data_IF_935284924513
#
_entry.id   IF_935284924513
#
_cell.length_a   1.000
_cell.length_b   1.000
_cell.length_c   1.000
_cell.angle_alpha   90.00
_cell.angle_beta   90.00
_cell.angle_gamma   90.00
#
_symmetry.space_group_name_H-M   'P 1'
#
loop_
_entity.id
_entity.type
_entity.pdbx_description
1 polymer ?
#
# COMPACT_ATOMS: atom_id res chain seq x y z
N UNK A 1 -5.54 29.37 -6.76
CA UNK A 1 -7.65 28.43 -6.55
C UNK A 1 -6.39 27.18 -5.73
N UNK A 2 -6.65 26.88 -4.76
CA UNK A 2 -6.15 25.64 -3.99
C UNK A 2 -6.71 24.60 -4.25
N UNK A 3 -6.31 23.67 -5.08
CA UNK A 3 -6.66 22.19 -5.45
C UNK A 3 -6.76 21.39 -4.19
N UNK A 4 -8.03 21.82 -3.81
CA UNK A 4 -8.50 20.56 -2.47
C UNK A 4 -8.84 19.47 -3.51
N UNK A 5 -7.94 18.67 -3.78
CA UNK A 5 -8.02 16.87 -3.90
C UNK A 5 -8.69 16.12 -2.47
N UNK A 6 -9.85 16.14 -2.53
CA UNK A 6 -10.54 14.83 -1.27
C UNK A 6 -9.10 14.10 -1.28
N UNK A 7 -7.89 14.37 -0.24
CA UNK A 7 -6.95 12.81 0.16
C UNK A 7 -8.38 12.08 0.00
N UNK A 8 -9.01 11.35 -0.67
CA UNK A 8 -9.95 10.16 -1.05
C UNK A 8 -9.32 8.94 0.00
N UNK A 9 -9.87 8.95 1.31
CA UNK A 9 -9.56 8.32 2.61
C UNK A 9 -9.75 6.66 1.97
N UNK A 10 -9.07 6.32 2.00
CA UNK A 10 -8.65 4.89 1.79
C UNK A 10 -10.13 4.22 1.99
N UNK A 11 -11.11 3.34 1.60
CA UNK A 11 -12.28 3.51 1.60
C UNK A 11 -12.38 2.60 2.58
N UNK A 12 -12.77 2.84 3.98
CA UNK A 12 -12.88 1.90 4.85
C UNK A 12 -14.30 1.75 4.87
N UNK A 13 -14.47 0.30 5.14
CA UNK A 13 -15.76 -0.17 5.58
C UNK A 13 -15.99 -0.38 6.72
N UNK A 14 -16.14 0.20 7.75
CA UNK A 14 -15.91 0.28 9.19
C UNK A 14 -15.17 1.54 9.93
N UNK A 15 -15.42 1.09 11.39
CA UNK A 15 -14.66 1.91 12.27
C UNK A 15 -13.20 2.59 12.05
N UNK A 16 -12.59 3.19 11.73
CA UNK A 16 -11.13 3.35 11.20
C UNK A 16 -10.58 4.45 12.34
N UNK A 17 -9.25 4.07 12.75
CA UNK A 17 -8.93 5.34 13.93
C UNK A 17 -7.66 4.72 14.20
N UNK A 18 -6.36 5.84 14.03
CA UNK A 18 -5.11 5.72 14.27
C UNK A 18 -4.49 4.78 13.47
N UNK A 19 -5.01 4.10 12.21
CA UNK A 19 -4.17 2.96 11.45
C UNK A 19 -4.56 1.67 11.99
N UNK A 20 -5.82 1.91 12.32
CA UNK A 20 -6.29 0.70 13.18
C UNK A 20 -7.90 0.11 12.69
N UNK A 21 -8.83 -0.63 12.03
CA UNK A 21 -9.86 -0.58 11.48
C UNK A 21 -10.65 -1.55 12.24
N UNK A 22 -11.57 -1.57 13.06
CA UNK A 22 -12.84 -2.71 13.40
C UNK A 22 -13.98 -2.31 11.94
N UNK A 23 -13.91 -3.72 11.92
CA UNK A 23 -14.36 -4.30 10.45
C UNK A 23 -16.27 -4.32 10.55
N UNK A 24 -16.98 -3.52 9.56
CA UNK A 24 -18.42 -4.08 9.48
C UNK A 24 -18.33 -5.73 8.98
N UNK A 25 -19.46 -6.71 9.53
CA UNK A 25 -19.94 -7.65 9.69
C UNK A 25 -19.43 -8.25 8.01
N UNK A 26 -18.69 -9.88 7.73
CA UNK A 26 -18.34 -10.34 6.71
C UNK A 26 -16.60 -9.14 5.89
N UNK A 27 -16.44 -8.49 6.50
CA UNK A 27 -15.06 -7.86 6.38
C UNK A 27 -14.11 -7.85 6.84
N UNK A 28 -12.48 -7.98 6.16
CA UNK A 28 -11.53 -8.13 7.10
C UNK A 28 -9.95 -7.37 5.77
N UNK A 29 -9.40 -7.19 6.59
CA UNK A 29 -7.75 -6.53 6.27
C UNK A 29 -7.43 -5.24 6.98
N UNK A 30 -6.42 -5.01 6.90
CA UNK A 30 -5.99 -3.35 7.52
C UNK A 30 -6.52 -2.53 7.47
N UNK A 31 -7.91 -2.34 5.91
CA UNK A 31 -8.47 -1.39 5.45
C UNK A 31 -9.90 -1.81 5.50
N UNK A 32 -10.18 -3.00 5.90
CA UNK A 32 -11.77 -3.58 5.83
C UNK A 32 -11.90 -3.74 4.35
N UNK A 33 -10.68 -4.25 3.67
CA UNK A 33 -10.72 -3.77 1.66
C UNK A 33 -11.08 -4.89 1.30
N UNK A 34 -11.41 -6.62 2.34
CA UNK A 34 -11.76 -7.51 1.86
C UNK A 34 -12.67 -8.31 2.43
N UNK A 35 -14.11 -8.57 1.17
CA UNK A 35 -15.12 -9.09 1.93
C UNK A 35 -14.23 -11.18 2.09
N UNK A 36 -15.36 -11.54 3.69
CA UNK A 36 -14.95 -12.76 3.56
C UNK A 36 -15.18 -13.72 3.16
N UNK A 37 -16.81 -13.56 2.16
CA UNK A 37 -17.90 -14.28 1.40
C UNK A 37 -16.87 -13.89 0.15
N UNK A 38 -16.89 -15.06 -0.76
CA UNK A 38 -16.41 -14.95 -2.38
C UNK A 38 -17.19 -16.05 -3.34
N UNK A 39 -17.89 -15.23 -4.02
CA UNK A 39 -18.83 -15.82 -5.34
C UNK A 39 -18.35 -16.29 -6.51
N UNK A 40 -16.55 -16.19 -6.37
CA UNK A 40 -16.27 -16.99 -7.61
C UNK A 40 -15.63 -18.05 -7.40
N UNK A 41 -15.24 -18.70 -8.55
CA UNK A 41 -14.48 -20.45 -7.86
C UNK A 41 -13.07 -19.70 -7.51
N UNK A 42 -12.64 -20.75 -7.26
CA UNK A 42 -10.66 -20.88 -6.70
C UNK A 42 -10.28 -20.66 -7.90
N UNK A 43 -10.55 -21.26 -9.29
CA UNK A 43 -9.87 -20.80 -10.33
C UNK A 43 -9.56 -19.37 -10.92
N UNK A 44 -11.39 -18.93 -10.91
CA UNK A 44 -11.50 -17.86 -11.64
C UNK A 44 -10.54 -16.52 -10.52
N UNK A 45 -10.77 -17.27 -8.94
CA UNK A 45 -10.12 -15.96 -8.06
C UNK A 45 -8.20 -15.67 -8.52
N UNK A 46 -8.23 -17.10 -8.63
CA UNK A 46 -6.66 -17.34 -8.71
C UNK A 46 -6.07 -16.63 -9.90
N UNK A 47 -6.79 -16.51 -11.15
CA UNK A 47 -6.52 -16.22 -12.73
C UNK A 47 -6.44 -15.13 -12.25
N UNK A 48 -7.04 -13.98 -11.42
CA UNK A 48 -7.03 -12.48 -11.15
C UNK A 48 -5.92 -12.06 -10.66
N UNK A 49 -5.06 -13.22 -9.61
CA UNK A 49 -3.90 -13.05 -8.72
C UNK A 49 -2.48 -12.77 -9.24
N UNK A 50 -2.98 -14.12 -10.46
CA UNK A 50 -1.59 -14.10 -11.35
C UNK A 50 -1.06 -13.26 -12.08
N UNK A 51 0.47 -12.73 -12.23
CA UNK A 51 1.05 -12.21 -12.66
C UNK A 51 1.47 -12.64 -13.99
N UNK A 52 1.77 -11.81 -14.87
CA UNK A 52 2.23 -11.90 -16.49
C UNK A 52 3.37 -13.33 -16.09
N UNK A 53 4.06 -13.86 -15.01
CA UNK A 53 4.95 -14.59 -15.43
C UNK A 53 4.75 -15.75 -14.58
N UNK A 54 2.83 -15.90 -14.83
CA UNK A 54 2.44 -16.91 -13.91
C UNK A 54 2.27 -16.98 -12.58
N UNK A 55 3.40 -16.28 -11.21
CA UNK A 55 3.33 -15.92 -10.08
C UNK A 55 2.19 -15.73 -9.50
N UNK A 56 0.86 -16.18 -8.52
CA UNK A 56 0.30 -15.52 -7.64
C UNK A 56 0.79 -14.55 -6.85
N UNK A 57 0.56 -13.39 -7.08
CA UNK A 57 0.82 -12.59 -5.56
C UNK A 57 2.22 -12.25 -5.58
N UNK A 58 2.69 -12.39 -6.33
CA UNK A 58 4.37 -12.15 -6.38
C UNK A 58 5.02 -13.13 -5.77
N UNK A 59 4.60 -14.23 -5.51
CA UNK A 59 5.06 -15.25 -4.28
C UNK A 59 5.51 -14.85 -2.82
N UNK A 60 4.88 -13.66 -2.74
CA UNK A 60 4.98 -12.73 -1.54
C UNK A 60 3.65 -12.75 -0.55
N UNK A 61 2.10 -13.40 -1.17
CA UNK A 61 1.19 -13.25 -0.81
C UNK A 61 -0.05 -14.19 -1.07
N UNK A 62 -1.02 -14.80 -0.65
CA UNK A 62 -2.13 -15.35 -0.82
C UNK A 62 -3.04 -15.16 -1.70
N UNK A 63 -4.10 -14.92 -2.69
CA UNK A 63 -5.15 -14.28 -3.16
C UNK A 63 -6.64 -14.99 -2.81
N UNK A 64 -7.26 -13.80 -2.59
CA UNK A 64 -8.53 -13.81 -2.04
C UNK A 64 -9.32 -13.30 -2.52
N UNK A 65 -10.41 -14.00 -3.37
CA UNK A 65 -11.38 -13.09 -4.18
C UNK A 65 -10.81 -12.21 -5.23
N UNK A 66 -9.77 -12.78 -5.64
CA UNK A 66 -9.33 -12.06 -6.83
C UNK A 66 -8.47 -10.83 -6.67
N UNK A 67 -7.74 -10.96 -5.41
CA UNK A 67 -7.18 -9.58 -5.12
C UNK A 67 -6.12 -10.65 -4.09
N UNK A 68 -5.03 -9.92 -4.35
CA UNK A 68 -4.05 -10.42 -3.09
C UNK A 68 -3.67 -10.06 -2.41
N UNK A 69 -3.68 -10.99 -0.83
CA UNK A 69 -3.20 -10.42 0.79
C UNK A 69 -1.84 -10.93 0.88
N UNK A 70 -0.87 -9.70 0.68
CA UNK A 70 0.28 -9.80 0.98
C UNK A 70 0.68 -10.07 2.72
N UNK A 71 1.46 -10.92 2.44
CA UNK A 71 1.96 -11.60 3.96
C UNK A 71 2.82 -10.74 4.75
N UNK A 72 2.40 -10.69 6.28
CA UNK A 72 2.57 -10.56 7.47
C UNK A 72 4.00 -10.49 7.85
N UNK A 73 4.73 -11.04 7.15
CA UNK A 73 6.14 -12.05 7.32
C UNK A 73 6.69 -10.66 6.42
N UNK A 74 6.53 -10.20 5.34
CA UNK A 74 6.90 -9.76 4.56
C UNK A 74 6.59 -8.18 4.41
N UNK A 75 6.09 -7.51 5.52
CA UNK A 75 5.85 -6.52 5.77
C UNK A 75 6.09 -5.26 4.63
N UNK A 76 7.49 -5.50 4.18
CA UNK A 76 7.71 -4.32 2.65
C UNK A 76 7.22 -4.82 1.67
N UNK A 77 6.44 -5.51 1.44
CA UNK A 77 5.59 -6.00 -0.02
C UNK A 77 4.39 -5.38 0.20
N UNK A 78 4.55 -4.82 -0.95
CA UNK A 78 3.09 -3.78 -1.27
C UNK A 78 2.49 -3.67 -2.56
N UNK A 79 1.94 -3.21 -3.53
CA UNK A 79 1.33 -3.21 -4.55
C UNK A 79 -0.40 -4.56 -4.81
N UNK A 80 -0.88 -4.48 -5.85
CA UNK A 80 -1.96 -5.26 -5.73
C UNK A 80 -1.53 -6.60 -5.65
N UNK A 81 -0.51 -6.94 -6.09
CA UNK A 81 -0.08 -7.97 -6.66
C UNK A 81 1.31 -8.70 -5.33
N UNK A 82 1.40 -7.36 -4.26
CA UNK A 82 2.55 -7.56 -3.91
C UNK A 82 4.08 -7.81 -4.38
N UNK A 83 3.76 -7.37 -5.64
CA UNK A 83 4.95 -7.08 -6.45
C UNK A 83 6.17 -6.01 -5.67
N UNK A 84 5.83 -4.46 -5.11
CA UNK A 84 6.68 -3.90 -4.73
C UNK A 84 7.42 -4.39 -3.90
N UNK A 85 8.49 -3.47 -3.51
CA UNK A 85 9.48 -3.95 -2.58
C UNK A 85 10.18 -2.04 -1.77
N UNK A 86 9.04 -2.15 -0.79
CA UNK A 86 9.22 -0.74 -0.13
C UNK A 86 10.39 -0.42 0.71
N UNK A 87 11.70 -1.25 0.54
CA UNK A 87 12.60 -1.13 0.89
C UNK A 87 13.91 -0.65 -0.32
N UNK A 88 13.36 -0.46 -1.23
CA UNK A 88 14.00 -0.07 -2.54
C UNK A 88 13.18 1.54 -3.00
N UNK A 89 13.67 2.14 -2.37
CA UNK A 89 13.42 3.87 -3.00
C UNK A 89 14.66 4.63 -2.83
N UNK A 90 14.29 5.42 -3.43
CA UNK A 90 15.30 6.80 -3.90
C UNK A 90 16.33 6.93 -2.69
N UNK A 91 17.36 7.17 -2.70
CA UNK A 91 18.49 7.40 -1.11
C UNK A 91 19.01 8.49 -1.71
N UNK A 92 19.57 9.25 -0.37
CA UNK A 92 20.47 10.33 -0.96
C UNK A 92 20.90 10.31 0.73
N UNK A 93 22.76 10.83 0.14
CA UNK A 93 23.54 10.31 1.28
C UNK A 93 23.54 8.84 2.03
N UNK A 94 23.44 7.93 1.03
CA UNK A 94 22.68 6.38 1.73
C UNK A 94 21.39 6.01 3.14
N UNK A 95 20.91 7.22 2.58
CA UNK A 95 19.55 7.06 4.05
C UNK A 95 18.28 7.52 2.98
N UNK A 96 17.41 6.10 3.13
CA UNK A 96 16.18 5.95 1.78
C UNK A 96 15.05 7.15 2.29
N UNK A 97 14.64 7.57 1.56
CA UNK A 97 14.06 8.76 1.62
C UNK A 97 14.34 9.79 2.89
N UNK A 98 15.85 9.82 3.27
CA UNK A 98 15.98 10.22 4.52
C UNK A 98 15.51 10.46 5.29
N UNK A 99 15.03 9.10 5.75
CA UNK A 99 14.38 9.39 6.78
C UNK A 99 12.72 10.63 7.04
N UNK A 100 12.69 11.19 5.73
CA UNK A 100 11.56 12.32 5.58
C UNK A 100 10.63 11.83 4.83
N UNK A 101 10.09 10.79 4.82
CA UNK A 101 9.42 10.33 3.89
C UNK A 101 8.94 8.55 4.23
N UNK A 102 8.13 8.51 3.43
CA UNK A 102 7.53 6.84 3.41
C UNK A 102 7.98 6.23 2.27
N UNK A 103 8.58 4.96 1.92
CA UNK A 103 8.84 4.79 0.20
C UNK A 103 7.28 3.54 0.47
N UNK A 104 6.89 3.96 -1.21
CA UNK A 104 5.89 3.41 -1.43
C UNK A 104 5.99 3.02 -3.05
N UNK A 105 6.41 1.80 -2.97
CA UNK A 105 6.39 1.08 -4.34
C UNK A 105 7.67 1.66 -4.86
N UNK A 106 8.79 2.11 -4.85
CA UNK A 106 9.88 2.65 -5.97
C UNK A 106 10.24 4.16 -5.30
N UNK A 107 8.47 5.00 -5.17
CA UNK A 107 8.32 6.70 -4.86
C UNK A 107 8.71 6.69 -3.46
N UNK A 108 9.74 7.76 -3.49
CA UNK A 108 9.33 8.45 -1.38
C UNK A 108 8.41 9.29 -1.27
N UNK A 109 7.41 9.13 -0.38
CA UNK A 109 5.86 10.12 -0.14
C UNK A 109 7.04 10.89 0.96
N UNK A 110 7.36 12.07 0.52
CA UNK A 110 7.43 13.00 1.76
C UNK A 110 6.72 13.72 2.62
N UNK A 111 6.87 13.82 4.19
CA UNK A 111 6.56 14.05 4.73
C UNK A 111 6.18 15.49 4.31
N UNK A 112 5.39 16.71 5.01
CA UNK A 112 4.84 17.80 4.91
C UNK A 112 6.38 18.70 5.14
N UNK A 113 6.09 19.49 4.09
CA UNK A 113 7.55 20.63 4.24
C UNK A 113 9.12 19.59 3.51
N UNK A 114 8.68 18.97 3.33
CA UNK A 114 10.43 17.99 2.44
C UNK A 114 9.57 18.00 0.95
N UNK A 115 10.70 17.66 -0.10
CA UNK A 115 10.64 17.58 -1.41
C UNK A 115 11.88 16.82 -1.86
N UNK A 116 11.87 16.70 -2.90
CA UNK A 116 12.83 15.94 -4.04
C UNK A 116 12.61 14.61 -3.51
N UNK A 117 13.59 13.78 -4.67
CA UNK A 117 12.75 12.04 -5.36
C UNK A 117 13.02 11.10 -4.05
N UNK A 118 14.64 12.46 -2.78
CA UNK A 118 14.66 10.97 -1.94
C UNK A 118 14.09 11.79 -0.21
N UNK A 119 13.15 13.27 -0.91
CA UNK A 119 12.47 13.85 0.24
C UNK A 119 13.65 14.86 1.13
N UNK A 120 14.95 14.85 0.23
CA UNK A 120 16.19 15.05 0.73
C UNK A 120 16.00 17.35 0.85
N UNK A 121 15.55 18.14 0.32
CA UNK A 121 14.83 19.18 0.59
C UNK A 121 14.25 19.72 1.75
N UNK A 122 14.43 20.17 2.45
CA UNK A 122 13.52 21.03 3.24
C UNK A 122 12.74 22.84 2.83
N UNK A 123 11.69 22.85 2.26
CA UNK A 123 10.91 23.60 2.00
C UNK A 123 10.22 24.62 3.06
N UNK A 124 9.93 23.71 4.30
CA UNK A 124 8.81 24.10 5.14
C UNK A 124 9.07 25.45 5.81
N UNK A 125 7.48 26.34 5.51
CA UNK A 125 7.85 27.79 6.21
C UNK A 125 8.69 28.18 6.38
N UNK A 126 9.07 29.64 5.30
CA UNK A 126 9.78 30.72 5.90
C UNK A 126 8.31 31.28 6.38
N UNK A 127 9.09 31.72 7.40
CA UNK A 127 8.00 32.53 8.38
C UNK A 127 7.75 33.87 8.07
#
# INVERSE_FOLDING_TARGET
MKSLWPLAKPACHGYCSCGRCICEDGRFGKLCQFQRSCDMSDGQSRALCETSEGEVCSGKGSCHCGRCLCSPQVWWASGDFCECDDRECDQHDGLMCTGNGLCNCGNCECWDGWTGNACEIWVGAEY
#
